data_IF_076703928068
#
_entry.id   IF_076703928068
#
_cell.length_a   1.000
_cell.length_b   1.000
_cell.length_c   1.000
_cell.angle_alpha   90.00
_cell.angle_beta   90.00
_cell.angle_gamma   90.00
#
_symmetry.space_group_name_H-M   'P 1'
#
loop_
_entity.id
_entity.type
_entity.pdbx_description
1 polymer ?
#
# COMPACT_ATOMS: atom_id res chain seq x y z
N UNK A 1 13.79 2.21 -16.39
CA UNK A 1 13.11 3.09 -15.97
C UNK A 1 11.87 2.30 -14.86
N UNK A 2 13.07 2.88 -13.70
CA UNK A 2 12.56 2.08 -11.96
C UNK A 2 11.06 2.82 -11.57
N UNK A 3 10.54 2.19 -11.49
CA UNK A 3 8.90 2.73 -10.96
C UNK A 3 8.96 3.52 -9.69
N UNK A 4 8.70 4.59 -9.76
CA UNK A 4 9.54 5.88 -8.69
C UNK A 4 7.93 6.01 -7.73
N UNK A 5 7.11 5.94 -8.14
CA UNK A 5 5.86 5.96 -7.48
C UNK A 5 5.09 4.99 -6.84
N UNK A 6 4.04 4.95 -5.89
CA UNK A 6 3.17 4.24 -5.63
C UNK A 6 1.52 4.69 -5.68
N UNK A 7 0.85 4.94 -6.20
CA UNK A 7 -0.77 4.78 -5.83
C UNK A 7 -1.21 3.91 -4.77
N UNK A 8 -1.70 4.18 -3.56
CA UNK A 8 -1.84 3.44 -2.34
C UNK A 8 -3.50 3.63 -2.19
N UNK A 9 -4.15 2.60 -2.16
CA UNK A 9 -5.74 2.83 -1.73
C UNK A 9 -6.15 1.96 -0.62
N UNK A 10 -6.55 2.65 0.07
CA UNK A 10 -8.18 2.01 1.16
C UNK A 10 -9.26 1.67 0.92
N UNK A 11 -9.50 1.03 1.05
CA UNK A 11 -11.00 0.52 0.76
C UNK A 11 -11.92 -0.20 1.89
N UNK A 12 -13.11 0.00 1.97
CA UNK A 12 -14.05 -0.46 3.02
C UNK A 12 -15.41 -0.59 2.56
N UNK A 13 -16.30 -1.45 2.28
CA UNK A 13 -17.36 -1.73 1.90
C UNK A 13 -18.40 -1.05 2.90
N UNK A 14 -19.23 -0.08 2.58
CA UNK A 14 -20.32 -0.24 3.71
C UNK A 14 -21.28 -0.64 3.70
N UNK A 15 -22.58 -0.53 5.05
CA UNK A 15 -23.23 -1.30 5.03
C UNK A 15 -24.60 -1.36 3.96
N UNK A 16 -24.58 -0.05 3.17
CA UNK A 16 -25.32 0.16 2.00
C UNK A 16 -24.94 -0.60 0.58
N UNK A 17 -23.69 -1.25 0.44
CA UNK A 17 -23.10 -1.65 -0.33
C UNK A 17 -22.65 -3.70 -0.16
N UNK A 18 -22.85 -4.51 -1.13
CA UNK A 18 -22.10 -6.25 -1.00
C UNK A 18 -20.62 -6.11 -1.32
N UNK A 19 -19.95 -6.51 -0.29
CA UNK A 19 -19.02 -7.06 -1.21
C UNK A 19 -18.36 -7.48 -2.73
N UNK A 20 -19.91 -8.04 -2.81
CA UNK A 20 -19.20 -8.38 -4.51
C UNK A 20 -19.61 -7.88 -5.38
N UNK A 21 -20.63 -6.71 -4.90
CA UNK A 21 -20.91 -5.42 -5.98
C UNK A 21 -19.50 -4.24 -6.08
N UNK A 22 -18.71 -4.60 -5.16
CA UNK A 22 -17.86 -3.88 -4.80
C UNK A 22 -16.58 -4.12 -5.90
N UNK A 23 -16.18 -6.08 -5.20
CA UNK A 23 -15.45 -6.58 -6.00
C UNK A 23 -15.48 -6.41 -7.48
N UNK A 24 -16.59 -6.96 -7.80
CA UNK A 24 -16.98 -6.57 -9.19
C UNK A 24 -16.72 -5.53 -9.79
N UNK A 25 -17.20 -4.62 -9.25
CA UNK A 25 -16.85 -2.81 -9.85
C UNK A 25 -15.45 -2.82 -10.05
N UNK A 26 -14.86 -2.98 -8.73
CA UNK A 26 -13.25 -2.56 -8.61
C UNK A 26 -12.65 -3.71 -9.38
N UNK A 27 -12.95 -4.97 -10.02
CA UNK A 27 -11.97 -5.30 -10.51
C UNK A 27 -12.04 -5.29 -12.05
N UNK A 28 -13.41 -5.16 -12.71
CA UNK A 28 -13.82 -5.36 -13.95
C UNK A 28 -13.75 -4.02 -14.42
N UNK A 29 -14.01 -2.68 -13.25
CA UNK A 29 -14.34 -1.65 -14.00
C UNK A 29 -12.79 -0.21 -13.75
N UNK A 30 -12.84 -0.26 -12.31
CA UNK A 30 -12.56 0.68 -11.88
C UNK A 30 -10.74 0.68 -11.80
N UNK A 31 -10.41 -0.42 -11.66
CA UNK A 31 -8.81 -0.78 -11.66
C UNK A 31 -8.33 -0.78 -12.97
N UNK A 32 -8.88 -1.89 -13.79
CA UNK A 32 -8.49 -1.82 -15.63
C UNK A 32 -8.35 -0.55 -15.92
N UNK A 33 -9.40 0.82 -15.64
CA UNK A 33 -9.28 1.78 -16.03
C UNK A 33 -8.15 2.71 -15.95
N UNK A 34 -8.01 2.21 -14.99
CA UNK A 34 -6.16 3.02 -13.95
C UNK A 34 -5.23 2.65 -15.46
N UNK A 35 -5.47 1.23 -15.53
CA UNK A 35 -4.31 0.38 -16.45
C UNK A 35 -4.18 1.35 -18.22
N UNK A 36 -5.07 1.61 -18.35
CA UNK A 36 -5.38 2.65 -19.08
C UNK A 36 -4.59 4.06 -19.34
N UNK A 37 -4.37 4.45 -18.48
CA UNK A 37 -3.54 5.84 -18.14
C UNK A 37 -2.00 6.27 -18.26
N UNK A 38 -1.63 6.32 -18.99
CA UNK A 38 0.46 6.13 -19.30
C UNK A 38 0.95 6.43 -17.97
N UNK A 39 1.86 5.83 -17.50
CA UNK A 39 2.37 5.78 -16.29
C UNK A 39 1.98 4.88 -15.04
N UNK A 40 0.73 4.42 -15.26
CA UNK A 40 0.87 3.06 -14.80
C UNK A 40 0.82 1.97 -15.02
N UNK A 41 1.28 1.33 -14.32
CA UNK A 41 2.07 -0.28 -14.36
C UNK A 41 1.28 -1.41 -14.51
N UNK A 42 1.04 -1.40 -12.71
CA UNK A 42 0.30 -2.58 -12.38
C UNK A 42 -1.25 -2.37 -11.59
N UNK A 43 -2.00 -3.22 -10.63
CA UNK A 43 -3.26 -2.84 -10.52
C UNK A 43 -3.44 -4.04 -9.43
N UNK A 44 -2.46 -3.84 -8.21
CA UNK A 44 -2.71 -5.08 -7.62
C UNK A 44 -3.51 -5.03 -6.06
N UNK A 45 -4.76 -6.06 -6.40
CA UNK A 45 -5.39 -5.78 -5.20
C UNK A 45 -4.84 -6.84 -4.02
N UNK A 46 -5.87 -6.68 -3.02
CA UNK A 46 -5.21 -7.21 -1.74
C UNK A 46 -6.34 -7.19 -0.46
N UNK A 47 -6.77 -8.55 -0.02
CA UNK A 47 -7.85 -8.74 1.53
C UNK A 47 -6.63 -8.50 2.68
N UNK A 48 -8.00 -7.91 3.48
CA UNK A 48 -6.77 -8.18 5.42
C UNK A 48 -6.72 -9.60 5.37
N UNK A 49 -6.02 -9.85 6.52
CA UNK A 49 -5.87 -11.01 7.48
C UNK A 49 -5.76 -11.17 8.77
N UNK A 50 -6.14 -9.61 8.70
CA UNK A 50 -6.28 -8.94 10.79
C UNK A 50 -7.23 -8.63 10.91
N UNK A 51 -8.64 -9.16 10.83
CA UNK A 51 -9.75 -8.77 11.04
C UNK A 51 -10.34 -6.99 11.35
N UNK A 52 -9.39 -6.46 10.87
CA UNK A 52 -9.19 -4.36 10.80
C UNK A 52 -10.12 -4.42 9.45
N UNK A 53 -10.09 -3.32 9.84
CA UNK A 53 -10.45 -2.01 8.74
C UNK A 53 -10.12 -1.20 8.92
N UNK A 54 -9.53 -0.47 7.03
CA UNK A 54 -10.26 -1.25 5.95
C UNK A 54 -10.09 -2.60 4.92
N UNK A 55 -10.77 -3.43 5.18
CA UNK A 55 -10.41 -4.58 4.58
C UNK A 55 -10.02 -4.90 2.92
N UNK A 56 -9.88 -3.67 2.61
CA UNK A 56 -9.49 -3.99 0.95
C UNK A 56 -8.45 -2.94 0.66
N UNK A 57 -6.96 -3.64 -0.05
CA UNK A 57 -6.02 -2.56 -0.13
C UNK A 57 -5.86 -2.77 -1.94
N UNK A 58 -5.66 -1.74 -2.80
CA UNK A 58 -5.34 -1.86 -4.13
C UNK A 58 -3.96 -1.00 -3.55
N UNK A 59 -2.98 -1.20 -4.82
CA UNK A 59 -1.72 -0.61 -5.31
C UNK A 59 -1.50 -0.60 -6.54
N UNK A 60 -1.04 0.51 -7.01
CA UNK A 60 -0.58 0.73 -8.71
C UNK A 60 0.55 1.58 -8.51
N UNK A 61 1.88 0.67 -9.38
CA UNK A 61 3.27 1.48 -9.60
C UNK A 61 2.95 1.91 -10.54
N UNK A 62 3.51 3.38 -10.09
CA UNK A 62 3.66 4.77 -11.04
C UNK A 62 4.87 4.81 -11.49
N UNK A 63 4.91 5.05 -13.02
CA UNK A 63 6.13 6.05 -13.35
C UNK A 63 7.02 6.92 -12.43
N UNK A 64 6.04 8.11 -12.25
CA UNK A 64 5.90 8.96 -11.11
C UNK A 64 5.30 9.72 -10.69
N UNK A 65 5.43 10.44 -8.82
CA UNK A 65 4.44 10.97 -8.66
C UNK A 65 3.44 12.06 -9.37
N UNK A 66 4.39 12.49 -10.76
CA UNK A 66 3.30 13.55 -11.36
C UNK A 66 2.15 12.85 -12.43
N UNK A 67 2.42 11.55 -12.35
CA UNK A 67 1.05 10.34 -12.99
C UNK A 67 -0.35 10.63 -12.39
N UNK A 68 -0.12 10.97 -10.98
CA UNK A 68 -1.36 11.28 -10.32
C UNK A 68 -2.24 12.91 -10.77
N UNK A 69 -1.07 13.80 -10.98
CA UNK A 69 -1.50 15.46 -11.44
C UNK A 69 -1.88 14.99 -12.89
N UNK A 70 -1.86 14.34 -13.75
CA UNK A 70 -1.57 14.60 -15.06
C UNK A 70 -2.97 14.42 -16.17
N UNK A 71 -3.25 15.23 -16.48
CA UNK A 71 -4.25 15.29 -17.60
C UNK A 71 -5.10 14.06 -17.84
N UNK A 72 -4.43 12.40 -18.29
CA UNK A 72 -5.48 11.56 -18.49
C UNK A 72 -6.02 10.71 -17.46
N UNK A 73 -5.59 11.07 -16.26
CA UNK A 73 -5.77 10.31 -14.86
C UNK A 73 -7.01 11.26 -13.91
N UNK A 74 -6.85 12.59 -14.40
CA UNK A 74 -7.82 13.17 -13.65
C UNK A 74 -9.20 13.13 -14.79
N UNK A 75 -9.04 12.96 -15.91
CA UNK A 75 -10.01 12.70 -16.97
C UNK A 75 -10.67 11.39 -16.36
N UNK A 76 -10.15 10.34 -15.37
CA UNK A 76 -10.89 9.13 -15.48
C UNK A 76 -12.17 9.44 -14.54
N UNK A 77 -11.95 10.62 -13.80
CA UNK A 77 -13.66 11.14 -13.41
C UNK A 77 -14.70 11.66 -13.91
N UNK A 78 -14.46 12.11 -15.15
CA UNK A 78 -15.18 12.05 -16.33
C UNK A 78 -15.92 10.85 -17.02
N UNK A 79 -15.55 9.74 -16.52
CA UNK A 79 -15.34 8.32 -17.17
C UNK A 79 -15.95 7.61 -16.38
N UNK A 80 -16.34 7.63 -14.71
CA UNK A 80 -16.89 7.14 -14.28
C UNK A 80 -18.25 7.12 -14.66
N UNK A 81 -18.31 5.56 -14.52
CA UNK A 81 -19.77 5.26 -15.27
C UNK A 81 -21.26 5.58 -14.15
N UNK A 82 -22.09 5.30 -14.28
CA UNK A 82 -23.65 5.71 -13.39
C UNK A 82 -23.39 4.58 -12.13
N UNK A 83 -23.05 3.39 -12.08
CA UNK A 83 -22.65 2.10 -11.52
C UNK A 83 -21.48 3.00 -10.24
N UNK A 84 -20.47 3.47 -10.78
CA UNK A 84 -19.29 4.05 -10.55
C UNK A 84 -20.10 4.56 -8.88
N UNK A 85 -20.38 5.62 -9.66
CA UNK A 85 -20.99 7.11 -9.19
C UNK A 85 -21.88 6.66 -8.26
N UNK A 86 -22.48 5.39 -8.28
CA UNK A 86 -23.87 5.04 -7.26
C UNK A 86 -22.74 4.33 -6.14
N UNK A 87 -22.01 3.75 -6.45
CA UNK A 87 -21.22 2.91 -5.20
C UNK A 87 -20.16 3.66 -4.34
N UNK A 88 -19.71 4.35 -5.17
CA UNK A 88 -18.44 5.11 -4.08
C UNK A 88 -18.88 6.09 -3.12
N UNK A 89 -20.12 6.54 -3.07
CA UNK A 89 -20.86 7.31 -1.78
C UNK A 89 -21.32 6.32 -1.15
N UNK A 90 -21.36 4.91 -1.34
CA UNK A 90 -22.16 4.00 -0.34
C UNK A 90 -20.99 3.36 -0.19
N UNK A 91 -19.46 3.21 -0.21
CA UNK A 91 -18.34 2.89 0.29
C UNK A 91 -18.76 3.57 1.83
N UNK A 92 -17.50 2.85 2.74
CA UNK A 92 -17.13 3.62 3.99
C UNK A 92 -15.89 4.22 3.76
N UNK A 93 -15.06 3.53 2.93
CA UNK A 93 -13.70 4.30 2.78
C UNK A 93 -13.39 4.13 1.30
N UNK A 94 -12.63 4.87 1.05
CA UNK A 94 -11.82 4.85 -0.97
C UNK A 94 -10.83 6.03 -0.35
N UNK A 95 -10.01 5.80 0.21
CA UNK A 95 -8.89 6.61 0.81
C UNK A 95 -7.67 6.36 0.04
N UNK A 96 -7.25 7.28 -1.21
CA UNK A 96 -6.23 7.62 -1.56
C UNK A 96 -4.92 8.41 -1.31
N UNK A 97 -3.41 7.35 -1.44
CA UNK A 97 -2.38 8.52 -1.23
C UNK A 97 -1.73 8.18 -2.01
N UNK A 98 -0.93 9.28 -2.46
CA UNK A 98 0.45 8.94 -3.50
C UNK A 98 1.93 9.21 -2.46
N UNK A 99 2.69 8.02 -2.99
CA UNK A 99 4.00 8.00 -1.89
C UNK A 99 5.08 7.96 -3.43
N UNK A 100 6.31 9.07 -3.07
CA UNK A 100 7.45 8.62 -3.96
C UNK A 100 8.08 7.46 -3.39
N UNK A 101 8.91 6.03 -3.51
CA UNK A 101 9.64 5.69 -3.73
C UNK A 101 10.89 6.49 -3.20
N UNK A 102 11.57 5.82 -2.34
CA UNK A 102 13.07 6.18 -1.53
C UNK A 102 13.72 5.15 -1.65
N UNK A 103 13.63 3.89 -1.13
CA UNK A 103 14.70 2.64 -1.30
C UNK A 103 13.79 1.67 -1.65
N UNK A 104 14.37 0.41 -2.19
CA UNK A 104 13.88 -0.91 -2.65
C UNK A 104 14.73 -1.67 -2.50
N UNK A 105 14.56 -3.06 -1.28
CA UNK A 105 15.80 -4.18 -1.73
C UNK A 105 14.83 -5.27 -1.73
N UNK A 106 15.53 -6.38 -2.99
CA UNK A 106 14.89 -7.16 -3.63
C UNK A 106 15.70 -8.65 -3.26
N UNK A 107 15.06 -9.66 -2.76
CA UNK A 107 15.74 -10.75 -2.54
C UNK A 107 16.68 -10.98 -3.58
N UNK A 108 18.32 -11.16 -3.75
CA UNK A 108 18.80 -12.27 -4.43
C UNK A 108 18.30 -13.33 -5.43
N UNK A 109 18.84 -12.82 -6.87
CA UNK A 109 17.94 -14.26 -7.38
C UNK A 109 16.43 -14.57 -7.46
N UNK A 110 15.78 -13.79 -6.79
CA UNK A 110 14.48 -13.92 -6.82
C UNK A 110 13.50 -13.94 -8.36
N UNK A 111 12.59 -15.30 -8.70
CA UNK A 111 12.50 -14.96 -10.10
C UNK A 111 11.40 -13.94 -10.34
N UNK A 112 11.38 -13.31 -11.58
CA UNK A 112 10.62 -12.13 -12.11
C UNK A 112 9.01 -12.68 -12.43
N UNK A 113 8.55 -13.89 -12.15
CA UNK A 113 6.81 -14.34 -11.62
C UNK A 113 6.96 -14.63 -10.54
N UNK A 114 8.02 -14.35 -9.56
CA UNK A 114 7.31 -14.25 -8.12
C UNK A 114 6.88 -13.25 -6.93
N UNK A 115 6.86 -12.35 -8.35
CA UNK A 115 5.90 -10.96 -7.93
C UNK A 115 4.74 -10.83 -8.40
N UNK A 116 3.82 -10.37 -8.35
CA UNK A 116 3.47 -10.05 -6.84
C UNK A 116 3.33 -11.30 -5.79
N UNK A 117 3.85 -10.71 -4.90
CA UNK A 117 3.95 -11.85 -3.77
C UNK A 117 2.45 -11.95 -2.99
N UNK A 118 2.17 -13.17 -2.53
CA UNK A 118 1.01 -13.63 -2.01
C UNK A 118 0.72 -13.16 -1.03
N UNK A 119 1.47 -11.98 0.28
CA UNK A 119 1.35 -11.63 0.96
C UNK A 119 1.87 -10.52 1.19
N UNK A 120 1.74 -9.29 1.84
CA UNK A 120 1.89 -8.08 1.95
C UNK A 120 1.69 -7.51 3.51
N UNK A 121 2.95 -7.37 3.54
CA UNK A 121 2.76 -6.49 5.44
C UNK A 121 3.16 -4.81 5.25
N UNK A 122 1.92 -4.21 5.39
CA UNK A 122 1.47 -2.80 5.57
C UNK A 122 2.35 -2.44 6.51
N UNK A 123 3.28 -1.21 6.82
CA UNK A 123 3.69 -0.62 7.75
C UNK A 123 3.89 0.87 7.51
N UNK A 124 2.73 1.55 7.87
CA UNK A 124 2.80 3.01 8.02
C UNK A 124 3.22 4.17 9.03
N UNK A 125 3.57 4.66 9.07
CA UNK A 125 4.37 5.43 9.89
C UNK A 125 4.31 6.92 9.95
N UNK A 126 3.93 7.24 10.75
CA UNK A 126 3.98 9.35 10.70
C UNK A 126 5.32 9.55 11.94
N UNK A 127 6.26 10.18 11.20
CA UNK A 127 7.22 9.91 11.58
C UNK A 127 7.84 11.68 11.49
N UNK A 128 8.39 12.40 13.38
CA UNK A 128 8.47 13.72 13.22
C UNK A 128 9.86 14.26 12.42
N UNK A 129 9.94 15.38 11.85
CA UNK A 129 11.03 15.86 10.99
C UNK A 129 12.52 15.85 11.98
N UNK A 130 12.48 15.76 13.04
CA UNK A 130 13.28 15.89 14.38
C UNK A 130 13.85 14.33 14.16
N UNK A 131 13.55 13.06 13.85
CA UNK A 131 14.10 11.59 14.16
C UNK A 131 13.91 11.19 12.49
N UNK A 132 13.87 11.90 11.46
CA UNK A 132 13.36 11.47 10.27
C UNK A 132 14.75 10.68 9.95
N UNK A 133 15.79 11.61 10.27
CA UNK A 133 17.00 11.12 9.56
C UNK A 133 17.79 9.58 10.32
N UNK A 134 17.44 9.67 11.19
CA UNK A 134 17.66 8.59 12.47
C UNK A 134 16.93 7.62 11.83
N UNK A 135 15.42 7.76 11.73
CA UNK A 135 14.43 6.69 11.07
C UNK A 135 14.79 6.27 10.11
N UNK A 136 15.46 6.93 9.15
CA UNK A 136 15.61 6.42 7.42
C UNK A 136 16.23 5.58 7.46
N UNK A 137 17.64 6.38 8.36
CA UNK A 137 19.05 5.16 8.25
C UNK A 137 19.12 3.91 9.23
N UNK A 138 18.25 4.19 10.04
CA UNK A 138 18.08 2.90 10.82
C UNK A 138 17.32 1.90 9.95
N UNK A 139 16.52 1.92 8.83
CA UNK A 139 15.50 1.59 8.26
C UNK A 139 16.43 1.03 6.97
N UNK A 140 17.27 1.40 6.34
CA UNK A 140 18.02 0.88 5.35
C UNK A 140 19.24 0.12 6.19
N UNK A 141 20.20 0.60 6.85
CA UNK A 141 21.03 0.08 7.50
C UNK A 141 21.32 -1.45 8.18
N UNK A 142 19.99 -1.56 9.00
CA UNK A 142 19.64 -2.26 10.08
C UNK A 142 18.14 -3.25 9.73
N UNK A 143 17.26 -2.39 9.35
CA UNK A 143 15.91 -3.00 9.82
C UNK A 143 15.47 -3.91 8.72
N UNK A 144 15.77 -3.55 7.24
CA UNK A 144 15.62 -4.24 5.94
C UNK A 144 16.41 -5.64 5.86
N UNK A 145 18.07 -5.10 6.57
CA UNK A 145 18.61 -6.36 6.33
C UNK A 145 18.33 -7.10 7.24
N UNK A 146 18.09 -6.75 8.57
CA UNK A 146 17.50 -7.93 9.27
C UNK A 146 16.03 -8.68 8.98
N UNK A 147 14.99 -7.64 8.65
CA UNK A 147 13.68 -8.41 8.11
C UNK A 147 13.90 -9.50 7.07
N UNK A 148 15.25 -8.92 5.71
CA UNK A 148 15.54 -9.75 5.10
C UNK A 148 15.98 -11.56 5.11
N UNK A 149 16.53 -11.42 6.34
CA UNK A 149 16.71 -12.80 6.89
C UNK A 149 15.83 -13.48 7.05
N UNK A 150 14.65 -13.24 7.15
CA UNK A 150 13.40 -13.61 7.57
C UNK A 150 12.91 -14.61 6.53
N UNK A 151 12.42 -16.81 7.17
CA UNK A 151 12.24 -17.26 6.06
C UNK A 151 10.73 -16.97 5.53
N UNK A 152 10.73 -17.00 3.71
CA UNK A 152 9.43 -16.54 2.95
C UNK A 152 9.98 -14.99 2.64
N UNK A 153 10.86 -14.17 3.41
CA UNK A 153 10.67 -12.81 2.76
C UNK A 153 11.38 -12.58 1.25
N UNK A 154 10.83 -11.65 0.52
CA UNK A 154 10.78 -11.34 -1.16
C UNK A 154 11.33 -10.02 -1.10
N UNK A 155 11.00 -9.31 -0.44
CA UNK A 155 11.24 -7.53 -1.07
C UNK A 155 10.70 -7.01 -0.10
N UNK A 156 11.42 -5.75 0.27
CA UNK A 156 10.62 -4.28 0.74
C UNK A 156 10.98 -3.53 -0.06
N UNK A 157 10.01 -2.46 0.00
CA UNK A 157 9.78 -0.82 -0.88
C UNK A 157 9.43 -0.22 0.39
N UNK A 158 10.00 1.16 0.49
CA UNK A 158 9.84 2.17 1.22
C UNK A 158 9.72 2.98 0.35
N UNK A 159 8.61 3.96 1.18
CA UNK A 159 8.38 5.19 0.83
C UNK A 159 7.99 6.28 1.62
N UNK A 160 7.48 7.98 1.00
CA UNK A 160 7.52 9.10 1.82
C UNK A 160 6.27 9.45 0.69
N UNK A 161 5.04 10.40 1.54
CA UNK A 161 4.02 10.78 0.80
C UNK A 161 4.02 11.76 0.20
N UNK A 162 3.71 12.12 -0.41
CA UNK A 162 3.68 13.06 -1.82
C UNK A 162 2.41 13.81 -1.58
N UNK A 163 2.21 14.78 -1.33
CA UNK A 163 1.09 15.89 -0.87
C UNK A 163 -0.03 15.01 -0.23
N UNK A 164 -1.12 15.21 -0.27
CA UNK A 164 -2.38 14.81 0.93
C UNK A 164 -3.04 13.47 0.80
N UNK A 165 -3.11 12.40 1.24
CA UNK A 165 -4.30 11.83 1.34
C UNK A 165 -5.57 12.63 0.91
N UNK A 166 -6.17 11.39 -0.32
CA UNK A 166 -7.63 12.11 -0.58
C UNK A 166 -8.85 10.96 -0.10
N UNK A 167 -9.82 11.35 0.39
CA UNK A 167 -11.25 10.56 0.50
C UNK A 167 -11.96 10.72 -0.76
N UNK A 168 -12.37 9.71 -1.03
CA UNK A 168 -13.52 10.01 -2.01
C UNK A 168 -14.96 9.43 -2.04
N UNK A 169 -14.85 9.08 -0.95
CA UNK A 169 -16.51 9.08 -0.85
C UNK A 169 -17.33 10.13 -0.34
N UNK A 170 -16.04 11.10 0.07
CA UNK A 170 -17.04 12.47 0.80
C UNK A 170 -17.81 12.52 2.15
N UNK A 171 -17.31 11.04 2.77
CA UNK A 171 -17.22 10.91 4.28
C UNK A 171 -16.02 11.10 5.11
N UNK A 172 -15.41 11.34 5.79
CA UNK A 172 -14.21 11.79 6.65
C UNK A 172 -14.34 10.08 6.95
N UNK A 173 -13.22 9.27 7.24
CA UNK A 173 -12.93 8.28 7.73
C UNK A 173 -12.24 8.09 8.78
N UNK A 174 -12.81 7.38 9.72
CA UNK A 174 -12.62 7.63 11.23
C UNK A 174 -11.58 6.96 11.70
N UNK A 175 -11.04 5.71 10.61
CA UNK A 175 -10.29 4.68 11.21
C UNK A 175 -8.46 5.14 10.81
N UNK A 176 -8.43 6.02 9.38
CA UNK A 176 -7.49 7.48 9.53
C UNK A 176 -7.68 8.27 10.36
N UNK A 177 -6.88 8.27 11.35
CA UNK A 177 -6.68 8.90 12.24
C UNK A 177 -5.22 10.01 12.06
N UNK A 178 -4.42 9.71 11.24
CA UNK A 178 -3.19 10.74 11.26
C UNK A 178 -2.83 10.72 9.75
N UNK A 179 -1.90 11.70 9.42
CA UNK A 179 -1.14 11.41 8.30
C UNK A 179 0.07 10.86 8.05
N UNK A 180 0.05 9.53 7.81
CA UNK A 180 0.94 8.42 7.56
C UNK A 180 2.23 9.08 6.32
N UNK A 181 2.86 9.94 6.72
CA UNK A 181 4.29 10.55 6.20
C UNK A 181 5.38 9.20 5.55
N UNK A 182 5.34 8.22 5.61
CA UNK A 182 6.30 6.99 5.58
C UNK A 182 5.20 5.93 5.79
N UNK A 183 5.77 4.65 4.22
CA UNK A 183 5.19 3.81 4.10
C UNK A 183 6.23 2.32 4.02
N UNK A 184 6.21 1.42 4.83
CA UNK A 184 7.51 0.27 4.50
C UNK A 184 6.27 -1.03 3.51
N UNK A 185 6.39 -1.67 2.65
CA UNK A 185 5.82 -2.61 1.97
C UNK A 185 6.60 -3.94 2.55
N UNK A 186 6.40 -4.79 3.26
CA UNK A 186 6.95 -6.19 2.97
C UNK A 186 6.86 -6.95 2.42
N UNK A 187 7.19 -7.82 1.32
CA UNK A 187 6.24 -8.80 0.72
C UNK A 187 6.62 -10.75 0.80
N UNK A 188 6.08 -11.04 1.16
CA UNK A 188 6.28 -12.38 1.60
C UNK A 188 5.66 -13.23 1.05
N UNK A 189 6.17 -14.72 1.11
CA UNK A 189 4.82 -15.99 0.52
C UNK A 189 4.30 -16.30 1.64
N UNK A 190 4.35 -16.59 2.64
CA UNK A 190 3.77 -16.69 3.82
C UNK A 190 3.45 -15.71 5.25
N UNK A 191 2.80 -16.54 5.65
CA UNK A 191 1.53 -15.32 6.62
C UNK A 191 2.10 -15.72 8.20
N UNK A 192 2.62 -16.14 8.39
CA UNK A 192 2.85 -16.91 10.00
C UNK A 192 4.63 -16.33 10.31
N UNK A 193 5.17 -15.50 9.00
CA UNK A 193 6.75 -14.61 9.34
C UNK A 193 6.75 -14.02 10.57
N UNK A 194 5.70 -14.14 11.23
CA UNK A 194 5.86 -13.28 12.88
C UNK A 194 6.14 -14.07 13.55
N UNK A 195 5.60 -14.98 13.42
CA UNK A 195 6.05 -16.08 14.81
C UNK A 195 7.22 -16.81 14.23
N UNK A 196 8.12 -16.38 13.70
CA UNK A 196 9.63 -16.53 13.48
C UNK A 196 10.14 -15.98 14.03
N UNK A 197 11.27 -16.98 14.76
CA UNK A 197 12.87 -16.26 15.47
C UNK A 197 13.57 -14.83 14.84
N UNK A 198 13.59 -14.84 13.59
CA UNK A 198 14.20 -13.71 12.88
C UNK A 198 13.39 -12.54 12.94
N UNK A 199 12.24 -12.55 12.59
CA UNK A 199 11.44 -11.52 12.26
C UNK A 199 11.05 -11.10 13.60
N UNK A 200 10.89 -11.93 14.61
CA UNK A 200 10.88 -11.44 16.59
C UNK A 200 12.27 -10.68 16.76
N UNK A 201 13.15 -11.41 16.18
CA UNK A 201 14.85 -10.71 16.69
C UNK A 201 14.91 -9.20 15.85
N UNK A 202 14.35 -9.06 14.73
CA UNK A 202 14.12 -7.51 13.91
C UNK A 202 13.52 -7.09 14.40
N UNK A 203 12.60 -7.00 14.95
CA UNK A 203 11.75 -5.96 15.93
C UNK A 203 12.25 -5.57 17.32
N UNK A 204 13.58 -6.47 18.26
CA UNK A 204 13.43 -6.40 19.36
C UNK A 204 14.81 -5.76 19.70
N UNK A 205 15.50 -5.20 18.16
CA UNK A 205 16.63 -4.53 18.41
C UNK A 205 16.91 -3.41 19.08
N UNK A 206 18.02 -3.08 19.68
CA UNK A 206 18.33 -1.76 20.87
C UNK A 206 17.48 -0.70 19.81
N UNK A 207 18.05 -0.14 18.55
CA UNK A 207 17.97 0.88 17.66
C UNK A 207 16.23 0.88 17.91
N UNK A 208 15.63 -0.46 16.96
CA UNK A 208 14.33 -0.61 16.79
C UNK A 208 13.92 0.21 18.32
N UNK A 209 14.18 -0.33 19.47
CA UNK A 209 13.83 0.34 20.96
C UNK A 209 13.99 1.88 21.07
N UNK A 210 15.05 2.55 20.04
CA UNK A 210 15.05 3.61 20.25
C UNK A 210 14.35 4.38 19.46
N UNK A 211 13.98 3.90 18.05
CA UNK A 211 13.27 4.57 17.33
C UNK A 211 11.71 4.68 17.90
N UNK A 212 11.31 3.34 17.81
CA UNK A 212 9.82 3.08 18.29
C UNK A 212 8.88 4.01 19.22
N UNK A 213 9.36 4.61 19.97
CA UNK A 213 8.63 5.60 20.79
C UNK A 213 8.88 7.02 20.41
N UNK A 214 9.77 7.03 19.37
CA UNK A 214 9.61 8.91 18.42
C UNK A 214 8.77 8.55 17.51
N UNK A 215 8.34 7.59 17.19
CA UNK A 215 7.10 8.01 16.29
C UNK A 215 5.77 8.18 16.57
N UNK A 216 4.85 8.96 16.27
CA UNK A 216 3.67 9.47 16.33
C UNK A 216 2.66 8.71 16.45
N UNK A 217 2.80 7.97 15.34
CA UNK A 217 1.72 7.27 14.75
C UNK A 217 2.55 6.08 14.12
N UNK A 218 1.78 4.84 14.40
CA UNK A 218 2.17 3.49 13.76
C UNK A 218 0.65 2.57 13.54
N UNK A 219 0.89 2.13 11.88
CA UNK A 219 -0.29 1.12 11.56
C UNK A 219 0.22 0.36 10.86
N UNK A 220 -0.19 -1.44 11.13
CA UNK A 220 0.54 -2.20 10.87
C UNK A 220 -0.59 -3.15 10.32
N UNK A 221 -0.70 -3.70 8.94
CA UNK A 221 -2.07 -4.37 8.43
C UNK A 221 -1.43 -5.33 7.45
N UNK A 222 -1.86 -6.49 7.70
CA UNK A 222 -1.45 -7.79 6.55
C UNK A 222 -2.73 -8.26 5.77
N UNK A 223 -2.09 -8.54 4.66
CA UNK A 223 -2.80 -9.11 3.12
C UNK A 223 -2.59 -9.60 2.68
N UNK A 224 -3.20 -10.71 1.90
CA UNK A 224 -2.92 -12.13 1.49
C UNK A 224 -3.66 -11.31 -0.21
N UNK A 225 -3.14 -11.33 -1.31
CA UNK A 225 -3.64 -11.27 -2.43
C UNK A 225 -4.53 -11.43 -3.14
N UNK A 226 -5.78 -10.88 -3.78
CA UNK A 226 -6.91 -11.20 -4.36
C UNK A 226 -6.90 -11.13 -5.18
N UNK A 227 -6.21 -10.04 -6.46
CA UNK A 227 -5.98 -10.18 -7.45
C UNK A 227 -4.98 -9.13 -8.56
N UNK A 228 -4.54 -9.40 -9.58
CA UNK A 228 -3.53 -8.75 -10.32
C UNK A 228 -4.46 -8.65 -11.54
N UNK A 229 -4.69 -7.57 -11.42
CA UNK A 229 -6.02 -6.93 -12.45
C UNK A 229 -4.74 -6.90 -13.74
N UNK A 230 -5.27 -7.03 -14.84
CA UNK A 230 -4.76 -7.24 -16.37
C UNK A 230 -5.71 -6.02 -16.78
N UNK A 231 -4.81 -5.18 -17.83
CA UNK A 231 -5.54 -4.42 -18.36
C UNK A 231 -6.17 -4.85 -19.66
N UNK A 232 -7.08 -3.94 -19.41
CA UNK A 232 -8.03 -4.60 -20.96
C UNK A 232 -7.73 -4.37 -22.35
N UNK A 233 -8.01 -5.76 -23.12
CA UNK A 233 -7.60 -5.76 -23.91
C UNK A 233 -8.08 -4.62 -25.31
#
# INVERSE_FOLDING_TARGET
>A
MTDSALLFVWAEVGPDASADEFNDWYDNEHGPLRLTVPGFKNAIRYKATDDKTPSWLALYDLDSPSVFTSEPYKGLAGKASDREKALVPRLAVLNRAVYQKISEQTKPGLPADALPTKYVFVVNNTVPPEVEDEYNRWYDEEHIPDVAKVPGWHRARRFKLVGQPAELTGKKDPSIKEEYNYLCLHYFDRDDYRTLPEFIASIQTPAMKKIGPSLTAINLRRFVIHKDIQKPE
#
